data_IF_511813003464
#
_entry.id   IF_511813003464
#
_cell.length_a   1.000
_cell.length_b   1.000
_cell.length_c   1.000
_cell.angle_alpha   90.00
_cell.angle_beta   90.00
_cell.angle_gamma   90.00
#
_symmetry.space_group_name_H-M   'P 1'
#
loop_
_entity.id
_entity.type
_entity.pdbx_description
1 polymer ?
#
# COMPACT_ATOMS: atom_id res chain seq x y z
N UNK A 1 6.26 29.51 27.11
CA UNK A 1 7.15 28.90 25.85
C UNK A 1 7.11 28.46 25.03
N UNK A 2 6.24 28.99 23.59
CA UNK A 2 6.23 27.89 22.20
C UNK A 2 8.08 27.15 22.72
N UNK A 3 8.25 26.09 22.42
CA UNK A 3 9.27 24.89 22.46
C UNK A 3 9.34 24.54 21.18
N UNK A 4 9.70 25.58 20.25
CA UNK A 4 9.78 25.21 18.54
C UNK A 4 10.81 23.97 18.44
N UNK A 5 9.94 22.80 18.23
CA UNK A 5 11.33 21.35 18.33
C UNK A 5 11.86 21.96 16.90
N UNK A 6 13.19 21.59 16.62
CA UNK A 6 14.11 22.10 15.49
C UNK A 6 13.48 21.19 14.44
N UNK A 7 13.92 21.88 13.36
CA UNK A 7 13.67 21.61 12.18
C UNK A 7 14.05 20.25 11.39
N UNK A 8 15.45 19.89 12.05
CA UNK A 8 16.32 18.73 11.25
C UNK A 8 16.11 17.57 12.10
N UNK A 9 15.65 16.72 11.54
CA UNK A 9 15.61 14.82 12.14
C UNK A 9 17.17 14.44 12.37
N UNK A 10 17.19 13.91 13.56
CA UNK A 10 18.43 13.30 13.96
C UNK A 10 18.37 11.83 12.94
N UNK A 11 19.74 11.63 12.73
CA UNK A 11 20.06 10.02 12.28
C UNK A 11 21.22 9.77 13.15
N UNK A 12 20.23 8.56 14.30
CA UNK A 12 21.20 7.84 15.57
C UNK A 12 21.49 6.40 14.75
N UNK A 13 22.67 6.40 15.07
CA UNK A 13 23.20 4.93 14.54
C UNK A 13 23.73 4.38 16.03
N UNK A 14 23.39 2.93 15.38
CA UNK A 14 23.32 2.63 17.13
C UNK A 14 24.36 0.91 17.49
N UNK A 15 24.97 0.93 15.77
CA UNK A 15 26.04 0.26 15.30
C UNK A 15 27.23 1.26 15.00
N UNK A 16 28.47 1.07 14.83
CA UNK A 16 28.88 1.55 13.62
C UNK A 16 29.29 1.01 12.49
N UNK A 17 29.08 2.07 11.27
CA UNK A 17 28.76 1.99 9.99
C UNK A 17 29.51 2.39 9.23
N UNK A 18 29.92 2.03 7.98
CA UNK A 18 30.77 2.24 7.05
C UNK A 18 29.81 3.76 6.49
N UNK A 19 30.82 4.32 6.08
CA UNK A 19 29.92 5.96 5.82
C UNK A 19 29.48 5.68 4.49
N UNK A 20 29.46 4.29 3.59
CA UNK A 20 28.99 4.32 2.37
C UNK A 20 27.52 4.19 2.78
N UNK A 21 27.87 3.04 3.79
CA UNK A 21 26.19 2.50 4.19
C UNK A 21 25.17 3.37 4.56
N UNK A 22 25.67 4.41 5.31
CA UNK A 22 24.82 6.04 5.79
C UNK A 22 24.49 6.38 4.85
N UNK A 23 25.27 6.95 3.86
CA UNK A 23 25.25 7.29 2.92
C UNK A 23 24.11 6.76 1.77
N UNK A 24 24.32 5.91 1.30
CA UNK A 24 22.90 4.88 0.76
C UNK A 24 21.98 5.08 1.16
N UNK A 25 21.19 5.18 2.80
CA UNK A 25 19.78 5.59 3.16
C UNK A 25 19.58 6.55 2.83
N UNK A 26 20.51 8.19 3.43
CA UNK A 26 20.13 9.04 3.31
C UNK A 26 19.90 9.47 1.81
N UNK A 27 21.07 8.67 0.79
CA UNK A 27 20.56 8.98 -1.00
C UNK A 27 19.10 8.36 -1.09
N UNK A 28 18.74 7.10 -0.16
CA UNK A 28 17.90 6.82 -0.98
C UNK A 28 16.76 7.59 -0.21
N UNK A 29 16.88 7.99 0.80
CA UNK A 29 15.45 8.98 1.38
C UNK A 29 15.32 10.25 0.40
N UNK A 30 16.20 11.05 0.21
CA UNK A 30 16.67 12.32 -0.41
C UNK A 30 15.84 11.85 -2.12
N UNK A 31 16.21 10.49 -2.54
CA UNK A 31 15.79 10.27 -3.81
C UNK A 31 14.70 10.14 -4.52
N UNK A 32 13.88 9.71 -3.44
CA UNK A 32 12.33 9.44 -3.43
C UNK A 32 11.80 10.79 -3.10
N UNK A 33 12.44 11.90 -3.27
CA UNK A 33 12.05 13.58 -2.83
C UNK A 33 11.75 14.06 -4.57
N UNK A 34 12.79 13.99 -5.33
CA UNK A 34 13.27 15.00 -6.82
C UNK A 34 12.42 14.70 -7.00
N UNK A 35 10.75 13.92 -6.99
CA UNK A 35 9.52 14.03 -7.84
C UNK A 35 8.78 15.32 -7.95
N UNK A 36 8.76 16.07 -6.55
CA UNK A 36 8.09 17.19 -6.44
C UNK A 36 8.92 18.57 -6.66
N UNK A 37 8.83 18.80 -7.75
CA UNK A 37 8.59 20.36 -8.29
C UNK A 37 9.91 21.24 -6.98
N UNK A 38 11.01 21.30 -7.31
CA UNK A 38 12.07 22.31 -6.50
C UNK A 38 11.16 23.25 -5.26
N UNK A 39 11.81 23.25 -4.32
CA UNK A 39 12.19 24.42 -3.08
C UNK A 39 12.38 23.53 -1.55
N UNK A 40 12.63 22.37 -1.21
CA UNK A 40 12.85 21.99 -0.19
C UNK A 40 14.05 21.66 0.16
N UNK A 41 14.80 22.31 1.10
CA UNK A 41 16.48 21.83 1.99
C UNK A 41 16.10 20.22 2.59
N UNK A 42 17.34 19.52 2.56
CA UNK A 42 17.12 18.44 3.55
C UNK A 42 16.73 18.71 5.04
N UNK A 43 16.21 17.53 5.66
CA UNK A 43 15.96 17.48 6.97
C UNK A 43 16.75 16.44 7.56
N UNK A 44 17.38 15.76 7.01
CA UNK A 44 18.09 14.87 8.27
C UNK A 44 19.59 15.03 8.46
N UNK A 45 19.88 14.43 9.74
CA UNK A 45 21.43 15.12 10.01
C UNK A 45 22.15 13.98 10.92
N UNK A 46 23.15 13.90 10.92
CA UNK A 46 23.54 12.49 11.05
C UNK A 46 24.52 12.76 12.53
N UNK A 47 24.23 12.62 13.24
CA UNK A 47 25.12 12.86 14.75
C UNK A 47 26.09 11.59 15.38
N UNK A 48 27.08 12.66 14.86
CA UNK A 48 28.28 11.89 15.05
C UNK A 48 29.17 12.18 16.40
N UNK A 49 28.99 13.49 16.59
CA UNK A 49 29.84 13.43 18.08
C UNK A 49 28.55 14.62 18.95
N UNK A 50 28.80 14.57 20.03
CA UNK A 50 27.49 15.03 21.16
C UNK A 50 27.70 16.13 21.71
N UNK A 51 29.20 16.69 21.70
CA UNK A 51 29.64 17.88 21.81
C UNK A 51 29.29 19.28 20.34
N UNK A 52 28.64 18.88 19.32
CA UNK A 52 28.90 19.55 18.15
C UNK A 52 27.09 20.49 18.46
N UNK A 53 27.20 21.35 17.56
CA UNK A 53 25.89 22.00 17.51
C UNK A 53 25.42 21.65 15.53
N UNK A 54 24.56 21.43 15.54
CA UNK A 54 23.84 20.37 14.15
C UNK A 54 22.69 21.49 13.81
N UNK A 55 23.35 22.37 12.74
CA UNK A 55 22.50 23.53 12.04
C UNK A 55 22.01 23.48 11.17
N UNK A 56 22.01 22.35 10.27
CA UNK A 56 21.97 22.00 8.63
C UNK A 56 22.51 20.39 8.98
N UNK A 57 21.26 20.25 7.53
CA UNK A 57 21.07 18.68 7.28
C UNK A 57 22.30 17.92 6.63
N UNK A 58 22.48 16.99 7.22
CA UNK A 58 23.17 15.88 6.24
C UNK A 58 23.26 15.54 4.75
N UNK A 59 23.46 16.22 4.11
CA UNK A 59 23.31 15.56 2.72
C UNK A 59 24.04 14.61 2.26
N UNK A 60 25.65 14.05 2.69
CA UNK A 60 26.47 13.16 2.59
C UNK A 60 27.14 13.44 3.83
N UNK A 61 27.78 12.00 4.04
CA UNK A 61 29.03 12.02 4.81
C UNK A 61 30.29 12.46 3.72
N UNK A 62 31.14 13.25 4.15
CA UNK A 62 32.07 13.00 3.74
C UNK A 62 33.54 12.21 4.28
N UNK A 63 34.16 11.34 3.84
CA UNK A 63 35.62 10.26 3.53
C UNK A 63 35.06 9.30 3.28
N UNK A 64 35.97 8.44 3.63
CA UNK A 64 36.06 6.74 3.67
C UNK A 64 36.40 6.52 5.09
N UNK A 65 36.06 5.00 5.12
CA UNK A 65 35.51 4.83 6.74
C UNK A 65 34.55 4.37 7.32
N UNK A 66 34.69 3.86 8.71
CA UNK A 66 33.39 3.97 10.02
C UNK A 66 33.08 5.22 10.58
N UNK A 67 31.76 5.17 10.49
CA UNK A 67 31.35 6.56 11.16
C UNK A 67 31.39 5.99 12.94
N UNK A 68 31.88 6.98 13.35
CA UNK A 68 32.02 6.95 15.10
C UNK A 68 30.64 7.42 15.30
N UNK A 69 29.41 6.71 16.08
CA UNK A 69 28.70 7.20 16.98
C UNK A 69 28.65 6.98 18.12
N UNK A 70 28.10 8.47 18.40
CA UNK A 70 27.72 8.23 20.31
C UNK A 70 26.64 7.33 20.65
N UNK A 71 26.16 6.65 20.09
CA UNK A 71 24.89 5.94 20.07
C UNK A 71 24.99 4.45 20.38
N UNK A 72 25.95 3.97 19.99
CA UNK A 72 26.74 2.67 20.24
C UNK A 72 26.61 1.94 21.51
N UNK A 73 25.55 1.08 21.28
CA UNK A 73 24.55 0.20 22.57
C UNK A 73 24.31 1.09 23.23
N UNK A 74 23.31 2.28 22.94
CA UNK A 74 22.39 3.03 23.82
C UNK A 74 20.85 2.76 23.36
N UNK A 75 20.52 2.49 24.72
CA UNK A 75 18.49 2.17 24.22
C UNK A 75 17.77 3.92 23.36
N UNK A 76 16.95 3.12 23.09
CA UNK A 76 16.54 4.73 22.32
C UNK A 76 15.95 5.42 23.79
N UNK A 77 15.64 5.60 24.74
CA UNK A 77 15.59 6.63 25.78
C UNK A 77 16.90 7.50 26.08
N UNK A 78 17.86 6.55 25.68
CA UNK A 78 19.23 7.48 25.87
C UNK A 78 19.42 8.04 24.93
N UNK A 79 18.82 7.89 23.79
CA UNK A 79 19.22 8.93 22.47
C UNK A 79 18.43 9.76 22.35
N UNK A 80 17.17 9.38 22.68
CA UNK A 80 15.79 10.57 22.83
C UNK A 80 16.56 11.84 23.68
N UNK A 81 16.80 11.68 25.37
CA UNK A 81 17.79 12.68 25.88
C UNK A 81 19.21 13.08 25.35
N UNK A 82 19.60 11.86 24.29
CA UNK A 82 21.16 12.84 24.32
C UNK A 82 20.27 13.76 22.76
N UNK A 83 19.30 13.42 21.91
CA UNK A 83 19.02 14.02 20.87
C UNK A 83 18.20 15.38 21.65
N UNK A 84 17.65 15.47 22.35
CA UNK A 84 17.08 16.69 23.70
C UNK A 84 18.37 17.70 24.02
N UNK A 85 19.13 16.94 24.67
CA UNK A 85 20.67 17.70 25.36
C UNK A 85 21.32 18.55 24.01
N UNK A 86 21.18 18.07 23.12
CA UNK A 86 21.55 18.63 21.66
C UNK A 86 21.29 19.81 21.22
N UNK A 87 19.96 19.67 21.48
CA UNK A 87 18.76 20.70 20.99
C UNK A 87 18.78 22.07 22.25
N UNK A 88 18.87 21.21 23.62
CA UNK A 88 18.93 22.64 24.40
C UNK A 88 20.03 23.60 25.40
N UNK A 89 21.04 22.49 24.99
CA UNK A 89 22.50 22.49 25.55
C UNK A 89 23.35 22.94 24.10
N UNK A 90 23.41 22.67 23.34
CA UNK A 90 24.33 23.02 22.33
C UNK A 90 23.94 23.55 20.77
N UNK A 91 22.47 24.30 21.35
CA UNK A 91 22.30 25.15 20.06
C UNK A 91 22.13 24.71 19.01
N UNK A 92 21.97 23.57 18.76
CA UNK A 92 21.61 22.95 17.67
C UNK A 92 20.11 22.94 17.18
N UNK A 93 19.43 22.98 15.92
CA UNK A 93 18.11 22.91 15.46
C UNK A 93 17.67 21.46 14.80
N UNK A 94 17.67 20.79 15.95
CA UNK A 94 17.28 19.26 16.38
C UNK A 94 15.60 19.08 16.33
N UNK A 95 14.83 18.22 15.80
CA UNK A 95 13.61 17.70 16.41
C UNK A 95 14.12 16.59 17.69
N UNK A 96 13.51 16.86 18.72
CA UNK A 96 13.77 16.03 19.83
C UNK A 96 12.70 15.31 20.08
N UNK A 97 11.79 15.24 19.37
CA UNK A 97 10.37 14.14 19.96
C UNK A 97 10.57 13.24 19.06
N UNK A 98 11.25 13.28 17.80
CA UNK A 98 11.29 12.44 16.61
C UNK A 98 12.55 12.43 15.40
N UNK A 99 13.20 11.08 15.63
CA UNK A 99 14.19 10.94 15.09
C UNK A 99 14.82 9.62 14.32
N UNK A 100 15.53 9.28 13.85
CA UNK A 100 15.72 8.48 12.84
C UNK A 100 16.94 6.92 13.70
N UNK A 101 16.30 6.00 13.76
CA UNK A 101 17.27 5.00 14.53
C UNK A 101 18.18 4.05 13.36
N UNK A 102 19.01 4.02 12.82
CA UNK A 102 19.69 3.32 12.43
C UNK A 102 20.45 2.21 12.90
N UNK A 103 20.42 0.95 12.90
CA UNK A 103 21.24 -0.44 13.56
C UNK A 103 21.57 -1.55 12.60
N UNK A 104 22.19 -2.48 12.83
CA UNK A 104 22.06 -3.89 11.90
C UNK A 104 21.68 -4.77 11.02
N UNK A 105 19.45 -4.14 12.13
CA UNK A 105 19.21 -5.20 11.37
C UNK A 105 18.47 -4.27 9.37
N UNK A 106 18.39 -3.07 9.72
CA UNK A 106 18.11 -1.70 8.88
C UNK A 106 18.80 -1.22 8.19
N UNK A 107 20.33 -1.32 8.08
CA UNK A 107 21.12 -0.17 7.79
C UNK A 107 21.51 -0.89 6.20
N UNK A 108 21.01 -1.90 5.47
CA UNK A 108 21.09 -2.57 4.20
C UNK A 108 19.73 -2.62 3.61
N UNK A 109 18.59 -2.15 4.34
CA UNK A 109 16.92 -2.83 4.09
C UNK A 109 16.61 -1.30 3.40
N UNK A 110 15.55 -1.59 2.67
CA UNK A 110 14.86 -0.21 2.42
C UNK A 110 13.58 0.74 3.16
N UNK A 111 13.84 0.33 4.42
CA UNK A 111 13.31 1.03 6.00
C UNK A 111 14.48 1.08 6.78
N UNK A 112 13.62 2.05 8.00
CA UNK A 112 14.46 2.32 9.00
C UNK A 112 13.31 2.65 10.35
N UNK A 113 14.22 2.49 11.48
CA UNK A 113 13.07 2.97 12.55
C UNK A 113 13.01 4.83 12.68
N UNK A 114 11.73 4.94 12.57
CA UNK A 114 11.50 6.37 13.33
C UNK A 114 11.08 6.11 14.42
N UNK A 115 11.70 6.44 15.87
CA UNK A 115 11.61 6.71 17.22
C UNK A 115 10.83 8.59 17.36
N UNK A 116 10.17 8.11 18.64
CA UNK A 116 8.75 9.09 18.99
C UNK A 116 9.39 9.00 20.77
N UNK A 117 9.59 10.64 20.81
CA UNK A 117 10.09 10.96 22.37
C UNK A 117 8.62 11.17 22.87
N UNK A 118 7.64 10.50 23.38
CA UNK A 118 6.26 11.11 23.70
C UNK A 118 6.60 12.57 24.80
N UNK A 119 7.28 12.19 26.10
CA UNK A 119 7.45 13.05 27.05
C UNK A 119 8.42 13.65 26.85
N UNK A 120 9.26 13.94 25.76
CA UNK A 120 10.43 14.71 25.67
C UNK A 120 10.48 16.19 26.01
N UNK A 121 9.43 17.19 25.49
CA UNK A 121 9.22 18.25 25.78
C UNK A 121 8.47 18.21 27.72
N UNK A 122 8.44 17.45 28.11
CA UNK A 122 8.52 17.98 29.67
C UNK A 122 9.68 17.75 30.30
N UNK A 123 11.02 17.98 29.86
CA UNK A 123 11.96 17.48 31.06
C UNK A 123 11.87 16.91 31.72
N UNK A 124 11.18 15.79 31.78
CA UNK A 124 11.38 14.43 32.66
C UNK A 124 12.44 13.75 32.64
N UNK A 125 12.95 13.19 33.96
CA UNK A 125 13.86 12.38 33.59
C UNK A 125 14.27 11.25 32.87
N UNK A 126 13.06 10.69 32.48
CA UNK A 126 12.20 9.31 32.14
C UNK A 126 11.63 10.01 30.44
N UNK A 127 11.96 9.29 29.52
CA UNK A 127 11.18 9.46 27.68
C UNK A 127 10.88 8.07 27.80
N UNK A 128 9.34 8.10 27.42
CA UNK A 128 8.87 7.06 27.01
C UNK A 128 9.32 7.01 25.42
N UNK A 129 9.85 6.15 24.34
CA UNK A 129 10.01 5.75 22.97
C UNK A 129 8.94 4.64 22.25
N UNK A 130 8.05 5.62 21.27
CA UNK A 130 7.57 4.44 20.41
C UNK A 130 8.50 4.49 18.92
N UNK A 131 8.38 3.28 18.60
CA UNK A 131 9.40 2.70 17.36
C UNK A 131 8.23 2.35 16.10
N UNK A 132 8.55 3.20 15.07
CA UNK A 132 7.53 2.36 13.88
C UNK A 132 8.91 2.55 12.70
N UNK A 133 8.45 0.97 12.04
CA UNK A 133 9.50 0.88 10.97
C UNK A 133 8.62 1.75 9.61
N UNK A 134 9.46 2.24 9.21
CA UNK A 134 8.79 3.16 7.59
C UNK A 134 9.92 3.20 6.74
N UNK A 135 9.34 2.72 5.42
CA UNK A 135 10.25 3.03 4.00
C UNK A 135 10.75 3.77 3.86
N UNK A 136 11.79 3.77 3.41
CA UNK A 136 12.84 5.26 3.11
C UNK A 136 12.24 6.13 2.04
N UNK A 137 11.15 5.04 1.01
CA UNK A 137 10.68 6.00 0.24
C UNK A 137 9.44 7.08 0.54
N UNK A 138 8.94 6.90 1.84
CA UNK A 138 8.28 8.10 2.68
C UNK A 138 8.51 8.47 3.45
N UNK A 139 9.57 8.07 4.46
CA UNK A 139 10.35 8.67 5.83
C UNK A 139 9.92 9.94 5.63
N UNK A 140 10.55 10.73 5.11
CA UNK A 140 10.61 12.38 4.85
C UNK A 140 8.86 12.81 5.13
N UNK A 141 8.08 12.22 4.41
CA UNK A 141 6.81 12.57 4.24
C UNK A 141 6.12 12.40 5.73
N UNK A 142 6.82 10.89 6.33
CA UNK A 142 6.21 10.47 7.54
C UNK A 142 6.48 11.48 8.25
N UNK A 143 7.78 11.66 8.85
CA UNK A 143 8.23 12.87 9.63
C UNK A 143 7.49 13.87 9.65
N UNK A 144 7.51 14.49 8.31
CA UNK A 144 6.93 15.63 8.37
C UNK A 144 5.36 15.62 8.56
N UNK A 145 4.60 14.62 8.49
CA UNK A 145 3.36 14.56 8.71
C UNK A 145 3.30 14.13 9.63
N UNK A 146 3.73 13.44 10.38
CA UNK A 146 3.81 13.71 12.12
C UNK A 146 4.24 15.03 12.86
N UNK A 147 5.02 15.71 12.29
CA UNK A 147 5.38 16.58 12.80
C UNK A 147 4.39 18.08 12.69
N UNK A 148 3.40 17.71 12.02
CA UNK A 148 2.40 18.74 11.38
C UNK A 148 0.76 18.30 12.11
N UNK A 149 0.28 16.83 12.15
CA UNK A 149 -0.62 16.66 12.19
C UNK A 149 -0.62 16.50 14.06
N UNK A 150 0.25 16.23 14.43
CA UNK A 150 0.55 15.93 16.18
C UNK A 150 -0.74 14.68 16.42
N UNK A 151 -0.62 13.86 15.30
CA UNK A 151 -1.49 12.91 15.50
C UNK A 151 -1.79 12.17 16.66
N UNK A 152 -2.75 11.85 17.45
CA UNK A 152 -2.43 11.17 18.98
C UNK A 152 -1.83 9.61 18.77
N UNK A 153 -1.20 9.80 18.94
CA UNK A 153 -0.16 8.43 19.60
C UNK A 153 -0.71 6.95 19.62
N UNK A 154 -2.12 7.57 20.57
CA UNK A 154 -3.04 6.26 20.61
C UNK A 154 -3.44 5.84 19.13
N UNK A 155 -3.80 6.51 17.79
CA UNK A 155 -4.01 6.18 16.72
C UNK A 155 -2.90 5.26 16.06
N UNK A 156 -1.53 5.60 16.56
CA UNK A 156 -0.11 4.88 16.02
C UNK A 156 -0.55 3.50 17.09
N UNK A 157 -0.58 3.56 18.32
CA UNK A 157 -0.70 2.30 19.22
C UNK A 157 -1.65 1.69 18.64
N UNK A 158 -3.06 2.17 18.34
CA UNK A 158 -3.97 1.21 17.85
C UNK A 158 -3.89 0.17 16.73
N UNK A 159 -2.86 0.60 15.75
CA UNK A 159 -2.31 0.05 14.38
C UNK A 159 -1.66 -0.59 14.82
N UNK A 160 -0.43 -0.32 15.86
CA UNK A 160 0.57 -1.68 16.67
C UNK A 160 -0.52 -2.70 17.26
N UNK A 161 -1.22 -2.72 18.50
CA UNK A 161 -2.01 -3.68 19.11
C UNK A 161 -2.90 -4.36 17.89
N UNK A 162 -3.16 -3.76 16.94
CA UNK A 162 -4.04 -4.84 15.81
C UNK A 162 -2.91 -5.68 14.83
N UNK A 163 -1.65 -5.36 14.80
CA UNK A 163 -0.25 -5.61 14.55
C UNK A 163 0.50 -6.36 14.85
N UNK A 164 0.58 -7.15 15.52
CA UNK A 164 1.42 -7.82 17.04
C UNK A 164 2.64 -7.59 16.27
N UNK A 165 3.18 -6.94 16.93
CA UNK A 165 4.92 -6.44 16.67
C UNK A 165 5.29 -5.74 15.26
N UNK A 166 5.35 -4.24 15.15
CA UNK A 166 6.29 -3.47 14.45
C UNK A 166 5.02 -3.07 12.95
N UNK A 167 4.58 -1.76 13.07
CA UNK A 167 3.76 -1.26 11.84
C UNK A 167 4.95 -0.63 10.83
N UNK A 168 5.38 -1.36 10.10
CA UNK A 168 5.97 -1.13 8.81
C UNK A 168 5.13 0.08 7.83
N UNK A 169 5.02 1.05 7.64
CA UNK A 169 4.36 2.03 7.17
C UNK A 169 5.30 2.24 5.71
N UNK A 170 4.92 1.86 4.40
CA UNK A 170 4.91 2.15 3.16
C UNK A 170 4.09 3.07 2.90
N UNK A 171 4.44 3.83 1.38
CA UNK A 171 3.11 4.54 0.73
C UNK A 171 2.16 3.68 0.41
N UNK A 172 0.86 3.70 0.19
CA UNK A 172 0.23 2.59 -0.26
C UNK A 172 0.46 2.36 -1.78
N UNK A 173 1.12 1.21 -2.13
CA UNK A 173 1.65 0.57 -3.18
C UNK A 173 0.50 0.40 -4.47
N UNK A 174 0.94 1.04 -5.93
CA UNK A 174 0.13 0.57 -6.66
C UNK A 174 0.48 -0.54 -8.09
N UNK A 175 0.07 -1.09 -7.94
CA UNK A 175 -0.21 -2.34 -8.77
C UNK A 175 -0.80 -2.56 -10.09
N UNK A 176 -0.45 -2.45 -11.07
CA UNK A 176 -1.14 -2.23 -12.86
C UNK A 176 -1.37 -4.05 -12.99
N UNK A 177 -1.87 -5.01 -13.16
CA UNK A 177 -1.91 -5.92 -13.74
C UNK A 177 -2.22 -5.85 -14.74
N UNK A 178 -2.15 -7.30 -15.75
CA UNK A 178 -2.43 -7.05 -17.28
C UNK A 178 -2.95 -8.41 -17.55
N UNK A 179 -4.18 -7.81 -17.99
CA UNK A 179 -5.75 -8.59 -18.18
C UNK A 179 -5.14 -9.24 -19.71
N UNK A 180 -4.22 -9.45 -20.26
CA UNK A 180 -4.68 -10.41 -21.53
C UNK A 180 -4.42 -12.08 -21.29
N UNK A 181 -3.76 -12.34 -20.17
CA UNK A 181 -4.12 -13.90 -20.26
C UNK A 181 -4.71 -14.27 -18.53
N UNK A 182 -5.44 -12.97 -18.01
CA UNK A 182 -6.35 -12.99 -16.89
C UNK A 182 -7.60 -12.43 -17.09
N UNK A 183 -8.72 -12.08 -18.45
CA UNK A 183 -9.54 -11.21 -18.43
C UNK A 183 -10.52 -11.70 -17.71
N UNK A 184 -10.99 -13.16 -17.25
CA UNK A 184 -12.30 -12.93 -16.69
C UNK A 184 -12.01 -12.54 -15.07
N UNK A 185 -11.06 -13.04 -14.85
CA UNK A 185 -9.97 -12.32 -12.96
C UNK A 185 -10.68 -10.45 -13.62
N UNK A 186 -9.99 -10.14 -14.18
CA UNK A 186 -10.74 -8.50 -14.15
C UNK A 186 -11.94 -8.41 -14.49
N UNK A 187 -12.49 -9.03 -15.08
CA UNK A 187 -13.77 -9.01 -15.09
C UNK A 187 -14.22 -8.62 -13.89
N UNK A 188 -14.30 -10.00 -13.16
CA UNK A 188 -15.18 -10.34 -11.60
C UNK A 188 -14.28 -8.93 -10.36
N UNK A 189 -13.45 -8.43 -10.75
CA UNK A 189 -12.04 -7.07 -9.93
C UNK A 189 -13.61 -6.28 -10.73
N UNK A 190 -13.72 -5.80 -11.73
CA UNK A 190 -14.49 -4.63 -12.35
C UNK A 190 -15.63 -4.95 -12.01
N UNK A 191 -16.57 -5.73 -11.97
CA UNK A 191 -17.68 -5.60 -10.74
C UNK A 191 -17.78 -5.44 -9.50
N UNK A 192 -16.44 -6.50 -8.79
CA UNK A 192 -16.74 -6.17 -8.00
C UNK A 192 -16.65 -5.09 -7.35
N UNK A 193 -16.00 -4.45 -7.74
CA UNK A 193 -15.55 -2.56 -7.54
C UNK A 193 -16.82 -1.76 -8.01
N UNK A 194 -16.62 -1.74 -9.14
CA UNK A 194 -17.20 -0.53 -10.11
C UNK A 194 -19.05 -1.02 -9.97
N UNK A 195 -19.48 -2.22 -9.57
CA UNK A 195 -20.88 -2.41 -9.70
C UNK A 195 -21.27 -2.73 -8.27
N UNK A 196 -20.69 -3.60 -7.58
CA UNK A 196 -21.00 -4.31 -6.49
C UNK A 196 -20.49 -3.40 -5.22
N UNK A 197 -19.45 -2.20 -4.99
CA UNK A 197 -19.09 -1.38 -4.33
C UNK A 197 -18.04 -1.76 -3.30
N UNK A 198 -17.02 -2.90 -3.85
CA UNK A 198 -16.46 -3.55 -2.77
C UNK A 198 -14.89 -3.26 -2.78
N UNK A 199 -14.42 -3.10 -1.69
CA UNK A 199 -13.14 -2.76 -0.83
C UNK A 199 -12.36 -2.45 -2.20
N UNK A 200 -11.44 -1.49 -2.29
CA UNK A 200 -10.37 -0.92 -3.70
C UNK A 200 -8.93 -0.48 -3.17
N UNK A 201 -9.01 -0.71 -2.00
CA UNK A 201 -7.86 -0.46 -0.75
C UNK A 201 -7.82 -2.40 -0.11
N UNK A 202 -6.69 -2.90 -0.58
CA UNK A 202 -6.06 -4.00 -0.31
C UNK A 202 -5.32 -4.11 0.74
N UNK A 203 -4.61 -4.98 1.53
CA UNK A 203 -3.60 -5.46 2.63
C UNK A 203 -3.28 -6.72 2.30
N UNK A 204 -2.26 -6.79 1.97
CA UNK A 204 -1.62 -8.25 1.70
C UNK A 204 -0.65 -8.03 3.60
N UNK A 205 -1.17 -9.31 3.80
CA UNK A 205 -0.91 -9.57 5.16
C UNK A 205 0.04 -10.14 5.31
N UNK A 206 0.65 -11.17 4.42
CA UNK A 206 1.42 -12.57 4.35
C UNK A 206 0.73 -13.73 4.45
N UNK A 207 -0.40 -14.05 4.28
CA UNK A 207 -1.27 -15.01 5.33
C UNK A 207 -0.49 -16.48 5.49
N UNK A 208 -0.40 -17.30 6.05
CA UNK A 208 -0.04 -18.91 6.02
C UNK A 208 -0.83 -18.79 5.51
N UNK A 209 -0.80 -20.38 5.34
CA UNK A 209 -1.89 -21.43 3.97
C UNK A 209 -3.28 -21.93 4.51
N UNK A 210 -2.69 -21.99 6.04
CA UNK A 210 -4.33 -21.94 7.23
C UNK A 210 -5.11 -20.99 7.08
N UNK A 211 -4.71 -19.73 6.73
CA UNK A 211 -5.39 -18.28 7.08
C UNK A 211 -6.19 -18.22 5.50
N UNK A 212 -5.29 -18.44 4.29
CA UNK A 212 -6.20 -18.14 3.30
C UNK A 212 -6.83 -19.45 2.93
N UNK A 213 -6.99 -20.77 3.54
CA UNK A 213 -7.28 -21.47 3.17
C UNK A 213 -9.24 -21.55 4.05
N UNK A 214 -9.19 -20.81 5.41
CA UNK A 214 -9.98 -20.31 6.21
C UNK A 214 -10.69 -19.09 5.47
N UNK A 215 -9.95 -18.30 4.73
CA UNK A 215 -10.62 -17.28 3.62
C UNK A 215 -11.57 -17.47 2.74
N UNK A 216 -10.76 -18.40 1.64
CA UNK A 216 -11.41 -19.03 0.76
C UNK A 216 -12.90 -19.66 0.81
N UNK A 217 -12.98 -20.49 2.85
CA UNK A 217 -13.84 -21.43 3.24
C UNK A 217 -15.01 -19.93 3.16
N UNK A 218 -14.59 -19.06 3.81
CA UNK A 218 -15.16 -18.00 4.63
C UNK A 218 -16.26 -17.60 3.14
N UNK A 219 -15.39 -17.07 2.56
CA UNK A 219 -15.73 -16.64 0.82
C UNK A 219 -17.36 -17.13 0.38
N UNK A 220 -16.68 -18.50 0.90
CA UNK A 220 -17.31 -19.66 -0.08
C UNK A 220 -16.73 -20.45 -1.79
N UNK A 221 -15.61 -19.29 -1.80
CA UNK A 221 -14.97 -20.16 -2.78
C UNK A 221 -14.43 -21.80 -2.56
N UNK A 222 -14.30 -22.53 -1.57
CA UNK A 222 -14.24 -23.63 -1.08
C UNK A 222 -14.89 -23.85 -0.13
N UNK A 223 -16.22 -24.99 -0.67
CA UNK A 223 -16.96 -25.78 0.38
C UNK A 223 -16.52 -26.25 1.37
N UNK A 224 -17.11 -26.41 2.77
CA UNK A 224 -17.03 -27.83 3.78
C UNK A 224 -15.93 -28.35 3.59
N UNK A 225 -16.74 -29.11 2.16
CA UNK A 225 -15.67 -30.68 1.95
C UNK A 225 -14.09 -30.62 1.56
N UNK A 226 -14.01 -29.16 1.25
CA UNK A 226 -12.80 -29.02 1.09
C UNK A 226 -12.06 -28.34 -0.67
N UNK A 227 -13.59 -28.90 -1.60
CA UNK A 227 -13.63 -28.43 -2.79
C UNK A 227 -13.88 -27.51 -3.50
N UNK A 228 -13.46 -27.14 -4.63
CA UNK A 228 -13.89 -25.61 -5.06
C UNK A 228 -15.67 -25.43 -5.55
N UNK A 229 -16.50 -24.36 -5.17
CA UNK A 229 -17.24 -24.10 -5.47
C UNK A 229 -17.67 -24.66 -7.01
N UNK A 230 -16.69 -24.05 -8.00
CA UNK A 230 -16.56 -24.13 -9.08
C UNK A 230 -16.17 -25.44 -9.93
N UNK A 231 -15.52 -26.21 -9.21
CA UNK A 231 -14.80 -27.42 -9.67
C UNK A 231 -16.11 -28.89 -9.95
N UNK A 232 -15.63 -30.19 -9.92
CA UNK A 232 -16.59 -31.51 -9.88
C UNK A 232 -16.89 -31.48 -8.70
N UNK A 233 -18.40 -31.48 -8.80
CA UNK A 233 -18.91 -31.54 -6.74
C UNK A 233 -19.25 -30.18 -6.73
N UNK A 234 -19.25 -28.98 -7.68
CA UNK A 234 -19.34 -27.79 -7.41
C UNK A 234 -20.99 -27.38 -6.69
N UNK A 235 -21.37 -26.07 -7.68
CA UNK A 235 -22.68 -25.57 -6.73
C UNK A 235 -23.57 -25.27 -8.35
N UNK A 236 -24.21 -25.57 -8.37
CA UNK A 236 -24.71 -25.83 -9.92
C UNK A 236 -25.58 -24.08 -9.44
N UNK A 237 -26.25 -23.18 -10.06
CA UNK A 237 -25.46 -23.00 -11.69
C UNK A 237 -24.22 -22.55 -11.88
N UNK A 238 -23.51 -22.00 -11.39
CA UNK A 238 -22.33 -21.58 -11.62
C UNK A 238 -21.06 -22.37 -11.60
N UNK A 239 -21.25 -23.85 -11.66
CA UNK A 239 -20.73 -24.62 -11.99
C UNK A 239 -20.92 -25.74 -13.30
N UNK A 240 -21.81 -24.97 -14.33
CA UNK A 240 -22.21 -25.20 -15.21
C UNK A 240 -21.27 -25.12 -16.36
N UNK A 241 -20.23 -24.09 -16.51
CA UNK A 241 -19.17 -23.83 -17.73
C UNK A 241 -18.33 -24.79 -17.59
N UNK A 242 -17.97 -25.77 -18.17
CA UNK A 242 -17.04 -27.42 -18.21
C UNK A 242 -15.77 -26.51 -18.60
N UNK A 243 -15.49 -25.33 -18.57
CA UNK A 243 -14.20 -24.40 -19.17
C UNK A 243 -13.74 -23.63 -17.86
N UNK A 244 -14.95 -23.70 -16.88
CA UNK A 244 -14.56 -22.58 -15.54
C UNK A 244 -14.48 -23.71 -14.07
N UNK A 245 -13.59 -23.76 -14.01
CA UNK A 245 -13.08 -25.36 -13.18
C UNK A 245 -12.34 -24.66 -11.85
N UNK A 246 -12.04 -23.33 -12.15
CA UNK A 246 -11.35 -22.75 -10.26
C UNK A 246 -12.59 -21.46 -10.03
N UNK A 247 -12.36 -20.93 -8.97
CA UNK A 247 -12.77 -20.10 -8.57
C UNK A 247 -12.13 -18.94 -8.17
N UNK A 248 -12.29 -17.73 -8.82
CA UNK A 248 -11.73 -16.64 -8.18
C UNK A 248 -12.54 -15.67 -7.11
N UNK A 249 -12.25 -14.93 -6.41
CA UNK A 249 -12.74 -14.35 -5.33
C UNK A 249 -12.18 -13.11 -4.95
N UNK A 250 -12.89 -11.81 -5.13
CA UNK A 250 -12.98 -10.52 -4.88
C UNK A 250 -12.85 -9.82 -3.19
N UNK A 251 -12.63 -9.35 -2.61
CA UNK A 251 -11.02 -9.29 -2.06
C UNK A 251 -10.58 -11.04 -2.57
N UNK A 252 -9.35 -11.23 -2.99
CA UNK A 252 -8.62 -12.05 -2.91
C UNK A 252 -8.22 -12.91 -1.70
N UNK A 253 -7.79 -14.22 -1.52
CA UNK A 253 -7.59 -14.88 -0.60
C UNK A 253 -6.36 -14.48 0.49
N UNK A 254 -5.29 -13.52 -0.40
CA UNK A 254 -4.27 -13.47 0.13
C UNK A 254 -4.28 -11.74 0.67
N UNK A 255 -5.33 -11.83 1.03
CA UNK A 255 -5.67 -10.45 1.84
C UNK A 255 -6.83 -10.26 2.67
N UNK A 256 -6.18 -9.10 3.82
CA UNK A 256 -6.80 -8.71 5.25
C UNK A 256 -8.55 -8.94 5.15
N UNK A 257 -8.84 -7.90 3.93
CA UNK A 257 -10.13 -8.13 3.38
C UNK A 257 -10.99 -8.90 2.63
N UNK A 258 -10.17 -10.07 2.42
CA UNK A 258 -10.92 -11.31 1.75
C UNK A 258 -11.98 -12.01 2.77
N UNK A 259 -12.48 -13.04 2.52
CA UNK A 259 -13.77 -13.94 3.28
C UNK A 259 -15.41 -13.66 2.69
N UNK A 260 -16.02 -13.60 4.48
CA UNK A 260 -17.66 -13.57 4.27
C UNK A 260 -17.96 -12.25 2.99
N UNK A 261 -18.45 -12.37 2.30
CA UNK A 261 -18.92 -11.14 1.08
C UNK A 261 -18.00 -10.68 0.42
N UNK A 262 -17.14 -11.69 -0.03
CA UNK A 262 -16.14 -11.61 -1.08
C UNK A 262 -17.35 -11.71 -2.48
N UNK A 263 -17.15 -11.28 -3.77
CA UNK A 263 -17.45 -11.67 -5.03
C UNK A 263 -16.94 -12.71 -5.62
N UNK A 264 -17.21 -13.75 -5.76
CA UNK A 264 -16.87 -14.81 -6.46
C UNK A 264 -17.07 -14.88 -7.98
N UNK A 265 -16.06 -15.80 -8.90
CA UNK A 265 -16.39 -15.98 -10.51
C UNK A 265 -15.90 -16.85 -10.55
N UNK A 266 -16.83 -18.48 -11.02
CA UNK A 266 -16.33 -19.69 -11.71
C UNK A 266 -15.46 -18.89 -12.99
N UNK A 267 -14.19 -19.37 -13.28
CA UNK A 267 -13.24 -19.06 -14.24
C UNK A 267 -12.42 -20.17 -14.65
N UNK A 268 -11.06 -19.69 -16.22
CA UNK A 268 -10.73 -20.85 -16.78
C UNK A 268 -9.39 -20.83 -15.64
N UNK A 269 -8.93 -22.64 -15.35
CA UNK A 269 -7.84 -21.97 -14.16
C UNK A 269 -6.71 -21.41 -14.92
N UNK A 270 -6.32 -21.26 -16.15
CA UNK A 270 -5.11 -20.64 -16.79
C UNK A 270 -5.69 -18.78 -16.31
N UNK A 271 -6.33 -18.33 -16.46
CA UNK A 271 -7.22 -17.55 -15.88
C UNK A 271 -6.28 -16.62 -14.94
N UNK A 272 -7.24 -17.24 -13.59
CA UNK A 272 -6.42 -17.66 -12.21
C UNK A 272 -6.10 -17.62 -11.61
N UNK A 273 -4.58 -18.29 -12.50
CA UNK A 273 -2.72 -18.77 -12.13
C UNK A 273 -2.41 -17.50 -12.68
N UNK A 274 -2.85 -17.42 -13.71
CA UNK A 274 -2.14 -15.86 -14.78
C UNK A 274 -2.20 -14.92 -12.90
N UNK A 275 -3.40 -14.61 -13.10
CA UNK A 275 -3.70 -13.56 -11.88
C UNK A 275 -2.50 -13.75 -10.73
N UNK A 276 -3.02 -15.05 -10.32
CA UNK A 276 -2.01 -15.16 -9.02
C UNK A 276 -0.30 -15.04 -8.83
N UNK A 277 -0.02 -15.47 -10.34
CA UNK A 277 1.38 -15.32 -10.97
C UNK A 277 1.90 -13.82 -10.33
N UNK A 278 1.24 -12.92 -11.09
CA UNK A 278 1.16 -11.44 -11.49
C UNK A 278 1.18 -10.54 -9.77
N UNK A 279 0.34 -11.15 -8.98
CA UNK A 279 0.00 -10.42 -7.39
C UNK A 279 1.11 -11.28 -6.57
N UNK A 280 1.74 -12.30 -7.26
CA UNK A 280 3.00 -13.30 -6.27
C UNK A 280 4.49 -12.37 -6.74
N UNK A 281 4.53 -11.65 -8.12
CA UNK A 281 5.08 -11.39 -8.14
C UNK A 281 5.60 -9.86 -7.93
N UNK A 282 3.87 -9.10 -7.83
CA UNK A 282 4.10 -7.68 -6.99
C UNK A 282 4.57 -7.64 -5.52
N UNK A 283 3.85 -8.73 -4.61
CA UNK A 283 3.86 -9.32 -3.56
C UNK A 283 5.90 -9.09 -3.30
N UNK A 284 6.63 -9.52 -3.72
CA UNK A 284 8.40 -9.68 -3.86
C UNK A 284 8.56 -8.75 -4.23
N UNK A 285 8.31 -7.73 -5.47
CA UNK A 285 8.89 -7.18 -6.35
C UNK A 285 9.20 -5.86 -4.99
N UNK A 286 10.87 -5.45 -5.63
CA UNK A 286 10.81 -4.05 -4.31
C UNK A 286 10.83 -3.14 -4.33
N UNK A 287 10.65 -2.69 -3.19
CA UNK A 287 9.42 -1.21 -2.94
C UNK A 287 9.77 -0.18 -3.63
N UNK A 288 11.53 -0.20 -3.97
CA UNK A 288 12.13 0.75 -5.01
C UNK A 288 11.40 0.77 -6.50
N UNK A 289 10.69 -0.29 -6.96
CA UNK A 289 10.56 -0.82 -8.27
C UNK A 289 8.61 -0.85 -7.93
N UNK A 290 7.98 -0.39 -6.65
CA UNK A 290 6.73 0.07 -6.70
C UNK A 290 6.04 -1.13 -6.14
N UNK A 291 6.56 -2.30 -5.53
CA UNK A 291 6.22 -3.36 -4.93
C UNK A 291 6.28 -3.40 -3.63
N UNK A 292 6.12 -4.67 -2.45
CA UNK A 292 6.09 -4.83 -1.43
C UNK A 292 7.08 -5.19 -0.67
N UNK A 293 8.22 -5.38 -1.67
CA UNK A 293 9.10 -5.78 -1.09
C UNK A 293 9.11 -7.37 -0.45
N UNK A 294 8.12 -7.39 -0.59
CA UNK A 294 8.39 -9.18 0.68
C UNK A 294 8.18 -8.89 1.57
N UNK A 295 7.47 -7.85 2.38
CA UNK A 295 7.08 -7.23 3.53
C UNK A 295 5.79 -6.67 3.48
N UNK A 296 5.12 -7.83 4.78
CA UNK A 296 3.88 -7.30 5.11
C UNK A 296 3.36 -6.62 6.57
N UNK A 297 2.26 -5.68 6.79
CA UNK A 297 1.60 -5.44 5.86
C UNK A 297 1.96 -4.73 4.71
N UNK A 298 1.26 -4.77 3.35
CA UNK A 298 1.95 -4.27 2.54
C UNK A 298 0.12 -3.59 1.78
N UNK A 299 -0.06 -2.28 1.73
CA UNK A 299 -1.50 -1.64 1.56
C UNK A 299 -1.07 -1.21 -0.31
N UNK A 300 -2.54 -1.77 -0.70
CA UNK A 300 -2.01 -1.60 -2.12
C UNK A 300 -3.32 -1.66 -3.05
N UNK A 301 -3.06 -0.55 -4.00
CA UNK A 301 -4.83 -0.67 -5.07
C UNK A 301 -4.67 -1.10 -6.61
N UNK A 302 -5.36 -1.40 -7.08
CA UNK A 302 -4.88 -2.13 -8.19
C UNK A 302 -5.29 -1.10 -9.38
N UNK A 303 -4.72 -1.14 -10.25
CA UNK A 303 -4.87 -0.72 -11.73
C UNK A 303 -5.09 -1.64 -13.10
N UNK A 304 -5.40 -1.24 -14.14
CA UNK A 304 -5.30 -2.34 -14.98
C UNK A 304 -4.84 -1.28 -16.12
N UNK A 305 -3.92 -2.86 -16.84
CA UNK A 305 -3.25 -1.47 -17.93
C UNK A 305 -3.98 -2.02 -19.09
N UNK A 306 -3.76 -0.94 -19.90
CA UNK A 306 -4.95 -0.14 -20.82
C UNK A 306 -5.17 -1.22 -22.46
N UNK A 307 -3.77 -1.68 -22.74
CA UNK A 307 -3.95 -2.52 -23.84
C UNK A 307 -4.80 -3.54 -23.68
N UNK A 308 -5.15 -4.08 -22.49
CA UNK A 308 -5.19 -5.62 -22.13
C UNK A 308 -6.66 -5.78 -21.45
N UNK A 309 -7.07 -4.51 -20.85
CA UNK A 309 -8.77 -4.44 -20.30
C UNK A 309 -9.81 -4.64 -21.10
N UNK A 310 -9.55 -4.77 -22.16
CA UNK A 310 -10.71 -4.42 -23.04
C UNK A 310 -11.72 -6.05 -23.59
N UNK A 311 -10.54 -6.66 -22.89
CA UNK A 311 -11.22 -8.36 -22.74
C UNK A 311 -12.58 -8.73 -21.41
N UNK A 312 -12.21 -7.29 -20.54
CA UNK A 312 -12.92 -7.46 -19.48
C UNK A 312 -14.49 -6.12 -19.02
N UNK A 313 -15.20 -6.90 -20.26
CA UNK A 313 -15.96 -6.31 -20.50
C UNK A 313 -16.85 -4.90 -19.12
N UNK A 314 -16.89 -5.49 -18.00
CA UNK A 314 -17.82 -4.71 -16.69
C UNK A 314 -16.87 -3.78 -16.70
N UNK A 315 -15.35 -3.34 -17.31
CA UNK A 315 -14.47 -2.59 -16.52
C UNK A 315 -14.22 -0.98 -17.68
N UNK A 316 -15.71 -1.39 -19.06
CA UNK A 316 -15.41 0.05 -19.86
C UNK A 316 -17.18 -0.12 -19.94
N UNK A 317 -17.87 -1.40 -20.09
CA UNK A 317 -19.49 -1.20 -20.51
C UNK A 317 -20.10 -1.14 -18.63
N UNK A 318 -21.11 -0.13 -18.87
CA UNK A 318 -21.55 -0.07 -17.88
C UNK A 318 -23.37 -0.20 -18.18
N UNK A 319 -23.95 -0.94 -19.70
CA UNK A 319 -24.69 -1.28 -19.74
C UNK A 319 -24.79 -3.30 -19.37
N UNK A 320 -23.68 -3.95 -18.96
CA UNK A 320 -23.60 -5.23 -19.05
C UNK A 320 -23.95 -5.73 -17.65
N UNK A 321 -24.81 -6.45 -17.50
CA UNK A 321 -25.48 -7.12 -16.52
C UNK A 321 -24.58 -8.19 -16.09
N UNK A 322 -24.59 -8.87 -14.29
CA UNK A 322 -24.06 -9.76 -14.60
C UNK A 322 -24.31 -11.51 -15.16
N UNK A 323 -23.36 -11.56 -15.96
CA UNK A 323 -23.48 -12.79 -16.73
C UNK A 323 -24.01 -14.03 -16.35
N UNK A 324 -24.25 -13.98 -15.44
CA UNK A 324 -24.50 -15.49 -14.69
C UNK A 324 -23.71 -15.90 -13.37
N UNK A 325 -22.64 -15.47 -14.22
CA UNK A 325 -21.18 -15.76 -13.42
C UNK A 325 -20.64 -15.24 -12.18
N UNK A 326 -21.06 -14.57 -11.82
CA UNK A 326 -20.57 -13.22 -9.96
C UNK A 326 -21.58 -14.25 -9.16
N UNK A 327 -21.09 -14.19 -8.26
CA UNK A 327 -21.74 -14.80 -7.14
C UNK A 327 -21.89 -14.60 -5.77
N UNK A 328 -22.64 -14.89 -4.88
CA UNK A 328 -21.36 -14.73 -3.67
C UNK A 328 -22.13 -15.60 -2.41
N UNK A 329 -21.50 -16.13 -1.19
CA UNK A 329 -21.94 -16.90 -0.45
C UNK A 329 -23.37 -15.73 0.69
N UNK A 330 -24.39 -16.40 0.65
CA UNK A 330 -24.64 -15.28 1.87
C UNK A 330 -25.61 -16.41 2.71
N UNK A 331 -25.28 -16.34 3.80
CA UNK A 331 -26.27 -17.21 4.92
C UNK A 331 -26.42 -18.77 4.74
N UNK A 332 -24.68 -19.64 3.87
CA UNK A 332 -25.36 -20.92 3.75
C UNK A 332 -25.56 -21.03 2.26
N UNK A 333 -26.33 -20.20 1.47
CA UNK A 333 -27.08 -20.21 -0.16
C UNK A 333 -25.99 -19.25 -0.98
N UNK A 334 -25.07 -19.87 -1.80
CA UNK A 334 -25.23 -19.28 -3.04
C UNK A 334 -26.01 -18.46 -3.62
N UNK A 335 -25.74 -17.21 -4.25
CA UNK A 335 -26.94 -16.46 -4.19
C UNK A 335 -25.81 -15.44 -5.56
N UNK A 336 -26.38 -15.23 -6.77
CA UNK A 336 -26.18 -13.95 -7.83
C UNK A 336 -25.47 -12.86 -6.79
N UNK A 337 -24.67 -12.49 -7.42
CA UNK A 337 -24.21 -11.54 -6.97
C UNK A 337 -24.91 -9.97 -7.21
N UNK A 338 -25.70 -9.77 -6.74
CA UNK A 338 -27.01 -8.86 -7.19
C UNK A 338 -26.44 -7.84 -6.26
N UNK A 339 -26.84 -6.29 -6.68
CA UNK A 339 -26.12 -5.13 -6.39
C UNK A 339 -27.26 -4.83 -4.83
N UNK A 340 -27.99 -5.58 -4.64
CA UNK A 340 -28.63 -5.68 -3.24
C UNK A 340 -29.20 -7.27 -2.24
N UNK A 341 -29.17 -7.50 -1.34
CA UNK A 341 -29.06 -8.67 -0.55
C UNK A 341 -30.76 -8.84 -0.55
N UNK A 342 -31.65 -8.30 -0.74
CA UNK A 342 -33.39 -8.50 -0.43
C UNK A 342 -34.53 -8.81 -1.48
N UNK A 343 -34.07 -8.89 -2.77
CA UNK A 343 -35.15 -9.32 -4.12
C UNK A 343 -35.06 -10.34 -4.17
N UNK A 344 -35.84 -11.10 -4.67
CA UNK A 344 -36.62 -12.78 -5.14
C UNK A 344 -36.68 -12.98 -6.63
N UNK A 345 -36.55 -11.82 -7.41
CA UNK A 345 -36.82 -12.38 -8.86
C UNK A 345 -35.41 -12.51 -9.82
N UNK A 346 -35.29 -12.55 -10.87
CA UNK A 346 -34.40 -12.49 -11.54
C UNK A 346 -34.92 -11.57 -12.88
N UNK A 347 -34.12 -10.55 -12.87
CA UNK A 347 -34.78 -9.01 -13.32
C UNK A 347 -33.55 -8.69 -13.69
N UNK A 348 -33.48 -8.24 -15.04
CA UNK A 348 -32.03 -7.34 -15.34
C UNK A 348 -31.80 -6.41 -14.34
N UNK A 349 -30.23 -6.01 -13.81
CA UNK A 349 -29.78 -5.26 -13.14
C UNK A 349 -30.42 -3.67 -13.60
N UNK A 350 -31.13 -3.55 -12.31
CA UNK A 350 -30.82 -1.74 -12.35
C UNK A 350 -29.81 -1.44 -11.07
N UNK A 351 -28.67 -0.29 -11.47
CA UNK A 351 -27.86 0.09 -10.40
C UNK A 351 -28.40 0.50 -9.42
N UNK A 352 -28.31 0.59 -8.12
CA UNK A 352 -28.33 1.07 -7.02
C UNK A 352 -27.44 2.19 -6.48
N UNK A 353 -27.55 3.35 -7.03
CA UNK A 353 -26.63 4.69 -7.49
C UNK A 353 -25.28 4.78 -6.41
N UNK A 354 -25.57 4.41 -5.51
CA UNK A 354 -24.35 4.73 -4.39
C UNK A 354 -23.56 3.77 -4.59
N UNK A 355 -23.58 2.94 -4.71
CA UNK A 355 -22.42 1.65 -5.33
C UNK A 355 -21.51 1.77 -6.62
N UNK A 356 -21.89 2.60 -7.45
CA UNK A 356 -21.46 1.91 -8.69
C UNK A 356 -20.49 3.39 -9.20
N UNK A 357 -19.99 3.07 -9.68
CA UNK A 357 -18.70 3.98 -10.73
C UNK A 357 -19.12 4.34 -12.20
N UNK A 358 -20.10 4.71 -12.81
CA UNK A 358 -20.37 4.77 -13.78
C UNK A 358 -19.03 4.98 -14.96
N UNK A 359 -18.68 5.03 -15.91
CA UNK A 359 -17.92 4.47 -17.23
C UNK A 359 -17.22 6.05 -17.21
N UNK A 360 -17.91 6.84 -17.85
CA UNK A 360 -17.32 8.57 -17.41
C UNK A 360 -16.42 9.08 -16.20
N UNK A 361 -17.30 8.49 -15.00
CA UNK A 361 -16.61 8.49 -13.68
C UNK A 361 -15.21 7.89 -12.76
N UNK A 362 -15.11 6.36 -14.25
CA UNK A 362 -13.39 5.45 -13.68
C UNK A 362 -13.13 6.38 -14.11
N UNK A 363 -11.39 6.83 -13.29
CA UNK A 363 -10.19 7.26 -13.37
C UNK A 363 -8.86 6.85 -14.22
N UNK A 364 -8.64 7.53 -14.95
CA UNK A 364 -7.99 6.76 -16.02
C UNK A 364 -6.65 8.10 -16.03
N UNK A 365 -5.51 7.59 -15.85
CA UNK A 365 -3.88 7.75 -15.75
C UNK A 365 -3.04 7.78 -16.73
N UNK A 366 -2.52 9.12 -17.04
CA UNK A 366 -1.31 8.96 -18.25
C UNK A 366 0.22 8.25 -17.48
N UNK A 367 0.64 7.49 -17.64
CA UNK A 367 1.85 6.96 -17.65
C UNK A 367 3.37 7.69 -18.12
N UNK A 368 4.05 7.55 -17.00
CA UNK A 368 5.84 8.21 -17.98
C UNK A 368 6.19 7.38 -19.24
N UNK A 369 5.24 6.56 -19.58
CA UNK A 369 6.04 5.70 -20.69
C UNK A 369 5.14 6.11 -21.76
N UNK A 370 4.17 7.43 -21.67
CA UNK A 370 2.93 7.68 -22.49
C UNK A 370 1.51 6.79 -22.71
N UNK A 371 1.76 5.66 -22.14
CA UNK A 371 0.34 4.65 -21.98
C UNK A 371 -0.67 5.21 -21.03
N UNK A 372 -1.77 5.08 -20.93
CA UNK A 372 -2.98 4.92 -19.72
C UNK A 372 -2.87 3.86 -19.16
N UNK A 373 -3.69 3.97 -18.08
CA UNK A 373 -3.74 3.10 -17.25
C UNK A 373 -5.59 3.44 -16.59
N UNK A 374 -5.90 2.33 -16.14
CA UNK A 374 -7.20 2.34 -16.06
C UNK A 374 -7.52 2.20 -13.95
N UNK A 375 -7.58 2.94 -13.22
CA UNK A 375 -8.07 3.18 -11.80
C UNK A 375 -9.28 1.73 -11.03
N UNK A 376 -9.11 0.74 -10.96
CA UNK A 376 -10.49 -0.39 -9.97
C UNK A 376 -10.68 0.41 -8.63
N UNK A 377 -11.44 1.71 -8.54
CA UNK A 377 -11.35 1.67 -7.57
C UNK A 377 -13.09 2.70 -7.48
N UNK A 378 -13.41 2.95 -6.20
CA UNK A 378 -14.49 3.51 -5.89
C UNK A 378 -14.46 4.97 -5.11
N UNK A 379 -12.83 5.65 -5.17
CA UNK A 379 -11.80 6.61 -4.79
C UNK A 379 -12.38 7.66 -5.83
N UNK A 380 -12.51 8.69 -5.33
CA UNK A 380 -13.22 10.00 -6.23
C UNK A 380 -12.01 11.19 -5.88
N UNK A 381 -11.15 11.20 -4.76
CA UNK A 381 -10.04 12.06 -4.17
C UNK A 381 -9.21 11.81 -4.10
N UNK A 382 -8.88 10.50 -4.04
CA UNK A 382 -6.93 10.50 -3.53
C UNK A 382 -6.10 10.40 -5.03
N UNK A 383 -5.48 11.35 -5.06
CA UNK A 383 -4.55 11.66 -6.29
C UNK A 383 -3.10 10.93 -5.85
N UNK A 384 -3.09 10.36 -7.74
CA UNK A 384 -1.58 9.66 -7.51
C UNK A 384 -0.93 10.24 -8.31
N UNK A 385 -0.73 11.51 -9.06
CA UNK A 385 0.24 11.75 -9.65
C UNK A 385 1.89 11.93 -8.38
N UNK A 386 2.83 11.66 -9.58
CA UNK A 386 4.36 11.51 -9.25
C UNK A 386 4.01 10.47 -8.74
N UNK A 387 3.49 9.07 -8.24
CA UNK A 387 3.50 7.97 -7.21
C UNK A 387 3.86 6.70 -8.21
N UNK A 388 4.98 6.43 -7.96
CA UNK A 388 5.46 4.85 -8.54
C UNK A 388 4.60 3.75 -8.38
N UNK A 389 4.42 2.89 -9.37
CA UNK A 389 3.71 2.01 -9.73
C UNK A 389 4.39 1.05 -10.36
N UNK A 390 4.02 0.14 -9.69
CA UNK A 390 4.35 -1.45 -10.14
C UNK A 390 3.53 -1.75 -11.02
N UNK A 391 4.45 -2.56 -12.37
CA UNK A 391 3.66 -2.96 -13.17
C UNK A 391 4.60 -4.08 -14.02
N UNK A 392 3.97 -4.76 -15.15
CA UNK A 392 4.44 -6.41 -15.70
C UNK A 392 5.91 -5.80 -16.32
N UNK A 393 6.05 -4.85 -17.03
CA UNK A 393 6.81 -4.47 -18.28
C UNK A 393 8.29 -3.40 -17.48
N UNK A 394 7.68 -2.90 -16.00
CA UNK A 394 8.79 -2.06 -15.25
C UNK A 394 8.04 -1.24 -14.10
N UNK A 395 8.57 -0.55 -13.42
CA UNK A 395 7.82 0.34 -12.34
C UNK A 395 7.79 1.98 -13.29
N UNK A 396 7.00 2.19 -13.29
CA UNK A 396 6.36 3.32 -13.88
C UNK A 396 5.83 4.65 -12.49
N UNK A 397 6.04 5.91 -13.38
CA UNK A 397 5.26 7.10 -12.50
C UNK A 397 4.13 7.38 -12.89
N UNK A 398 3.40 7.72 -12.44
CA UNK A 398 2.11 7.94 -12.93
C UNK A 398 2.00 9.76 -12.96
N UNK A 399 1.79 10.30 -13.95
CA UNK A 399 2.01 11.62 -14.27
C UNK A 399 1.27 12.72 -14.16
N UNK A 400 -0.55 12.39 -14.67
CA UNK A 400 -1.04 12.66 -13.99
C UNK A 400 -2.78 12.34 -14.02
N UNK A 401 -3.92 12.74 -13.88
CA UNK A 401 -4.79 12.19 -13.81
C UNK A 401 -5.83 12.14 -15.55
N UNK A 402 -6.24 11.96 -15.95
CA UNK A 402 -7.17 12.25 -17.66
C UNK A 402 -8.84 12.56 -16.60
N UNK A 403 -8.81 13.96 -18.02
CA UNK A 403 -10.44 14.52 -17.62
C UNK A 403 -10.87 14.52 -18.92
N UNK A 404 -12.08 14.50 -18.70
CA UNK A 404 -13.00 14.58 -20.07
C UNK A 404 -12.69 13.42 -21.51
N UNK A 405 -12.18 14.93 -22.41
CA UNK A 405 -11.77 14.63 -23.65
C UNK A 405 -10.29 14.03 -23.78
N UNK A 406 -9.43 13.81 -22.84
CA UNK A 406 -8.19 13.39 -22.22
C UNK A 406 -8.36 11.76 -22.46
N UNK A 407 -9.62 11.23 -21.75
CA UNK A 407 -9.68 9.55 -21.42
C UNK A 407 -9.67 9.61 -22.73
N UNK A 408 -9.81 7.85 -22.75
CA UNK A 408 -10.05 6.89 -23.59
C UNK A 408 -11.33 7.41 -24.30
N UNK A 409 -11.83 7.11 -25.05
CA UNK A 409 -12.82 7.28 -25.74
C UNK A 409 -14.33 6.74 -25.73
N UNK A 410 -14.32 5.39 -25.11
CA UNK A 410 -14.73 4.41 -24.03
C UNK A 410 -15.19 5.04 -22.97
N UNK A 411 -14.46 5.81 -22.02
CA UNK A 411 -14.76 6.97 -20.68
C UNK A 411 -14.76 8.13 -20.86
N UNK A 412 -14.93 8.63 -22.15
CA UNK A 412 -15.62 9.76 -21.95
C UNK A 412 -17.07 10.22 -21.74
N UNK A 413 -17.55 10.75 -20.94
CA UNK A 413 -19.02 11.55 -20.97
C UNK A 413 -19.71 11.69 -22.20
N UNK A 414 -20.52 11.10 -22.66
CA UNK A 414 -22.01 10.98 -23.85
C UNK A 414 -21.94 13.18 -24.23
N UNK A 415 -21.65 12.91 -24.96
CA UNK A 415 -21.72 14.75 -26.08
C UNK A 415 -23.28 14.87 -25.48
#
# INVERSE_FOLDING_TARGET
MSSDAGKLYAVCCTAEFPIDSVNKVLSSIYRHRDDHNSYWEPYFVVIDDLSKSYKEATVRLDGRGTLHSPFVGKSNEEIAKAVRDLRLYNDSNLNYVQFMVLDEENINKDWAWVAFAEDAEEKKDTISVLEVKVGHEIYDSTMLALSVASPDIDSLLEARETCKDQVLIHAQQMFEIDCTNCPQACNNRCYAVYHAGAVNTLTWDQPTAAVERQRRTASGCKQSNGLSVCGTGGKAPYNSDPNSGDCDEYPQASTQQSGAGAILRCMPASDNRSEGGQLAVFYNKPVANGGCGGVAPCQFTIFLKADSYTNADFCFDDTKLNDGTEFTLNNGAYVDAKRRRDESEVVPHVPDPRDYVPVPQRRQFLLSTGKTTLLVSNDMNTTFDGKLMATVDGPVTIVKELFGDEKDERFRPSK
#
